data_IF_120063484396
#
_entry.id   IF_120063484396
#
_cell.length_a   1.000
_cell.length_b   1.000
_cell.length_c   1.000
_cell.angle_alpha   90.00
_cell.angle_beta   90.00
_cell.angle_gamma   90.00
#
_symmetry.space_group_name_H-M   'P 1'
#
loop_
_entity.id
_entity.type
_entity.pdbx_description
1 polymer ?
#
# COMPACT_ATOMS: atom_id res chain seq x y z
N UNK A 1 11.90 -6.79 -6.82
CA UNK A 1 11.63 -7.17 -5.14
C UNK A 1 12.78 -6.49 -4.74
N UNK A 2 14.10 -5.72 -4.95
CA UNK A 2 14.84 -5.01 -3.85
C UNK A 2 14.58 -3.89 -3.86
N UNK A 3 14.27 -3.33 -5.08
CA UNK A 3 13.56 -1.87 -5.43
C UNK A 3 11.89 -1.12 -5.08
N UNK A 4 11.19 -2.10 -4.84
CA UNK A 4 10.09 -2.52 -4.26
C UNK A 4 10.25 -1.88 -2.47
N UNK A 5 11.67 -3.50 -1.97
CA UNK A 5 11.58 -3.07 -1.08
C UNK A 5 12.26 -2.17 -0.31
N UNK A 6 13.07 -1.19 -1.10
CA UNK A 6 13.94 -0.34 -1.11
C UNK A 6 12.89 1.11 -0.68
N UNK A 7 11.95 1.33 -1.93
CA UNK A 7 10.89 2.22 -1.86
C UNK A 7 10.35 2.48 -0.39
N UNK A 8 9.62 0.98 -0.05
CA UNK A 8 8.93 0.55 1.20
C UNK A 8 9.72 1.28 2.48
N UNK A 9 11.21 0.85 2.67
CA UNK A 9 11.74 1.46 3.35
C UNK A 9 11.84 2.83 3.53
N UNK A 10 12.06 3.79 2.68
CA UNK A 10 12.05 4.90 2.15
C UNK A 10 10.56 5.65 2.69
N UNK A 11 9.66 5.11 2.28
CA UNK A 11 8.08 5.53 3.17
C UNK A 11 8.32 5.30 4.50
N UNK A 12 8.68 4.35 5.13
CA UNK A 12 9.20 4.30 6.38
C UNK A 12 9.57 5.31 7.49
N UNK A 13 10.80 6.83 7.29
CA UNK A 13 11.70 6.92 7.17
C UNK A 13 11.39 8.40 6.60
N UNK A 14 10.28 8.58 6.27
CA UNK A 14 9.48 9.72 5.31
C UNK A 14 9.06 11.34 6.35
N UNK A 15 9.36 12.09 5.84
CA UNK A 15 8.05 13.61 7.37
C UNK A 15 7.13 12.74 6.21
N UNK A 16 7.31 13.07 4.64
CA UNK A 16 6.00 12.87 4.01
C UNK A 16 6.12 11.64 2.67
N UNK A 17 5.60 11.04 2.98
CA UNK A 17 5.15 9.17 2.10
C UNK A 17 4.53 9.74 1.32
N UNK A 18 3.78 10.61 0.53
CA UNK A 18 3.05 10.93 -0.83
C UNK A 18 3.98 10.28 -1.60
N UNK A 19 5.07 10.93 -2.24
CA UNK A 19 5.59 10.87 -3.67
C UNK A 19 6.21 9.63 -3.59
N UNK A 20 6.78 8.69 -2.58
CA UNK A 20 7.34 7.60 -2.57
C UNK A 20 6.04 6.49 -2.59
N UNK A 21 5.39 6.73 -2.44
CA UNK A 21 4.05 5.51 -1.97
C UNK A 21 3.21 5.75 -3.58
N UNK A 22 3.45 7.14 -4.38
CA UNK A 22 2.83 6.45 -5.53
C UNK A 22 4.14 6.11 -6.17
N UNK A 23 5.08 6.48 -6.16
CA UNK A 23 6.62 5.99 -6.73
C UNK A 23 6.40 3.70 -6.41
N UNK A 24 5.95 4.21 -5.52
CA UNK A 24 6.08 2.52 -4.83
C UNK A 24 4.84 1.28 -5.34
N UNK A 25 3.71 2.34 -5.98
CA UNK A 25 2.71 1.77 -6.08
C UNK A 25 2.99 1.18 -8.34
N UNK A 26 3.86 2.30 -8.46
CA UNK A 26 3.69 2.37 -10.64
C UNK A 26 4.96 1.01 -10.31
N UNK A 27 6.07 1.05 -9.09
CA UNK A 27 7.37 0.19 -9.46
C UNK A 27 6.60 -1.64 -9.13
N UNK A 28 5.85 -1.63 -7.95
CA UNK A 28 5.37 -2.58 -7.63
C UNK A 28 4.19 -3.37 -8.91
N UNK A 29 3.32 -2.42 -9.46
CA UNK A 29 2.57 -3.29 -10.75
C UNK A 29 3.62 -3.42 -11.75
N UNK A 30 4.99 -3.39 -11.70
CA UNK A 30 5.76 -3.48 -13.20
C UNK A 30 6.28 -4.85 -12.32
N UNK A 31 6.20 -5.37 -11.02
CA UNK A 31 6.91 -6.35 -10.49
C UNK A 31 6.66 -7.63 -10.34
N UNK A 32 4.85 -7.31 -10.02
CA UNK A 32 4.60 -8.35 -9.64
C UNK A 32 4.08 -9.42 -10.76
N UNK A 33 4.71 -9.95 -11.07
CA UNK A 33 4.52 -10.93 -11.96
C UNK A 33 3.07 -11.63 -12.09
N UNK A 34 2.01 -11.40 -10.56
CA UNK A 34 1.33 -11.93 -10.39
C UNK A 34 -0.17 -10.92 -10.77
N UNK A 35 -0.69 -11.10 -12.11
CA UNK A 35 -1.35 -10.29 -12.62
C UNK A 35 -2.97 -10.21 -10.88
N UNK A 36 -2.90 -11.05 -10.67
CA UNK A 36 -4.06 -11.03 -9.30
C UNK A 36 -3.67 -10.19 -8.77
N UNK A 37 -2.96 -9.36 -8.25
CA UNK A 37 -2.56 -8.68 -6.87
C UNK A 37 -2.45 -6.98 -7.36
N UNK A 38 -1.82 -7.23 -8.67
CA UNK A 38 -1.46 -5.71 -9.10
C UNK A 38 -2.85 -4.61 -9.09
N UNK A 39 -3.90 -5.47 -9.12
CA UNK A 39 -5.01 -4.28 -9.33
C UNK A 39 -5.56 -3.68 -7.44
N UNK A 40 -5.77 -5.15 -6.67
CA UNK A 40 -5.77 -4.77 -5.18
C UNK A 40 -4.40 -3.97 -4.46
N UNK A 41 -3.16 -3.96 -5.21
CA UNK A 41 -2.02 -2.87 -4.88
C UNK A 41 -2.29 -1.40 -5.52
N UNK A 42 -3.47 -1.37 -6.66
CA UNK A 42 -3.08 -0.30 -6.93
C UNK A 42 -4.30 0.15 -6.32
N UNK A 43 -5.32 -0.37 -5.91
CA UNK A 43 -6.91 0.33 -5.45
C UNK A 43 -6.01 0.61 -3.85
N UNK A 44 -5.36 -0.02 -3.34
CA UNK A 44 -4.70 0.25 -1.67
C UNK A 44 -4.43 1.75 -1.92
N UNK A 45 -3.26 1.70 -2.83
CA UNK A 45 -2.29 3.04 -2.78
C UNK A 45 -3.24 4.20 -3.22
N UNK A 46 -3.94 4.12 -4.09
CA UNK A 46 -4.81 5.05 -4.89
C UNK A 46 -5.51 5.67 -3.85
N UNK A 47 -6.46 4.74 -2.99
CA UNK A 47 -7.25 5.19 -2.13
C UNK A 47 -7.11 6.06 -0.52
N UNK A 48 -5.54 5.43 -0.57
CA UNK A 48 -4.91 6.03 0.51
C UNK A 48 -4.14 7.69 0.16
N UNK A 49 -3.56 7.44 -0.97
CA UNK A 49 -3.34 9.12 -1.68
C UNK A 49 -4.77 10.11 -1.77
N UNK A 50 -5.89 9.08 -2.51
CA UNK A 50 -7.21 9.88 -2.43
C UNK A 50 -7.32 10.54 -0.83
N UNK A 51 -7.13 10.07 -0.40
CA UNK A 51 -7.95 10.50 0.91
C UNK A 51 -7.16 11.45 1.90
N UNK A 52 -5.45 11.71 1.37
CA UNK A 52 -4.51 12.72 1.50
C UNK A 52 -4.90 13.93 0.90
N UNK A 53 -5.46 13.82 -0.16
CA UNK A 53 -5.96 14.99 -1.31
C UNK A 53 -7.19 15.17 -1.04
N UNK A 54 -8.31 14.83 -0.76
CA UNK A 54 -9.85 15.13 -0.64
C UNK A 54 -10.03 15.24 0.98
N UNK A 55 -9.17 14.93 1.94
CA UNK A 55 -9.46 15.01 3.38
C UNK A 55 -7.79 15.30 3.82
N UNK A 56 -7.66 16.84 3.59
CA UNK A 56 -6.12 17.21 4.04
C UNK A 56 -6.10 17.43 5.72
N UNK A 57 -7.31 17.41 6.87
CA UNK A 57 -7.84 17.64 7.84
C UNK A 57 -7.52 16.28 8.80
N UNK A 58 -7.19 15.12 7.57
CA UNK A 58 -7.05 13.55 8.16
C UNK A 58 -5.69 13.49 7.53
N UNK A 59 -4.33 14.01 7.07
CA UNK A 59 -3.24 13.80 6.56
C UNK A 59 -2.38 13.12 7.76
N UNK A 60 -1.99 13.72 9.08
CA UNK A 60 -1.27 13.28 9.89
C UNK A 60 -1.64 11.33 10.07
N UNK A 61 -3.07 10.76 9.92
CA UNK A 61 -3.80 10.00 10.39
C UNK A 61 -3.45 8.96 9.12
N UNK A 62 -3.45 9.64 7.67
CA UNK A 62 -3.21 8.87 6.45
C UNK A 62 -2.18 8.20 6.50
N UNK A 63 -1.05 9.54 6.45
CA UNK A 63 0.43 9.03 6.78
C UNK A 63 0.60 7.53 7.91
N UNK A 64 0.06 7.96 9.02
CA UNK A 64 0.34 6.92 9.26
C UNK A 64 0.21 5.06 9.41
N UNK A 65 -1.33 5.45 8.59
CA UNK A 65 -2.18 4.22 7.74
C UNK A 65 -1.10 3.85 6.46
N UNK A 66 -0.27 4.79 5.56
CA UNK A 66 0.15 4.29 4.85
C UNK A 66 1.57 3.99 5.44
N UNK A 67 2.07 4.17 6.46
CA UNK A 67 3.60 3.77 6.68
C UNK A 67 3.11 2.29 7.90
N UNK A 68 2.52 2.16 8.06
CA UNK A 68 1.59 1.14 8.75
C UNK A 68 1.20 -0.15 7.01
N UNK A 69 0.33 0.01 6.45
CA UNK A 69 0.40 -0.54 5.34
C UNK A 69 1.73 -1.39 4.66
N UNK A 70 2.67 0.00 4.35
CA UNK A 70 4.26 -0.32 3.75
C UNK A 70 5.04 -1.27 4.74
N UNK A 71 4.88 -1.04 6.01
CA UNK A 71 5.43 -1.89 6.88
C UNK A 71 4.66 -3.62 7.21
N UNK A 72 3.35 -3.44 7.23
CA UNK A 72 2.47 -4.73 6.86
C UNK A 72 3.50 -5.57 5.62
N UNK A 73 3.07 -5.40 4.61
CA UNK A 73 3.73 -5.61 3.41
C UNK A 73 5.39 -6.08 3.69
N UNK A 74 5.80 -5.62 3.90
CA UNK A 74 7.05 -5.70 4.09
C UNK A 74 7.84 -6.97 5.12
N UNK A 75 6.51 -7.18 5.96
CA UNK A 75 6.75 -8.22 6.91
C UNK A 75 5.83 -9.59 6.55
N UNK A 76 5.52 -9.82 5.10
CA UNK A 76 5.26 -10.80 4.02
C UNK A 76 6.23 -11.83 3.62
N UNK A 77 5.71 -12.59 3.63
CA UNK A 77 6.09 -13.54 2.51
C UNK A 77 5.44 -13.69 1.19
N UNK A 78 6.28 -12.90 0.43
CA UNK A 78 5.44 -12.53 -0.60
C UNK A 78 4.97 -14.09 -1.54
N UNK A 79 5.80 -15.10 -1.56
CA UNK A 79 5.29 -16.86 -1.76
C UNK A 79 4.31 -17.17 -0.80
N UNK A 80 3.67 -16.42 0.36
CA UNK A 80 2.24 -16.82 0.90
C UNK A 80 1.34 -16.41 0.70
N UNK A 81 0.45 -16.66 -0.24
CA UNK A 81 -0.47 -16.27 -1.19
C UNK A 81 -2.06 -16.39 -0.27
N UNK A 82 -1.79 -16.68 0.88
CA UNK A 82 -2.75 -16.72 2.07
C UNK A 82 -2.85 -15.37 2.74
N UNK A 83 -1.12 -15.05 2.99
CA UNK A 83 -0.79 -13.83 3.70
C UNK A 83 -1.06 -13.08 2.81
N UNK A 84 -0.90 -12.64 1.75
CA UNK A 84 -1.01 -11.33 0.70
C UNK A 84 -2.27 -11.15 0.62
N UNK A 85 -3.19 -12.62 0.38
CA UNK A 85 -4.90 -12.12 0.55
C UNK A 85 -5.26 -11.95 1.85
N UNK A 86 -5.21 -12.14 2.62
CA UNK A 86 -5.48 -11.14 3.89
C UNK A 86 -4.94 -10.04 4.25
N UNK A 87 -3.64 -9.74 3.76
CA UNK A 87 -3.49 -8.12 3.56
C UNK A 87 -4.50 -7.18 3.24
N UNK A 88 -4.85 -7.80 2.05
CA UNK A 88 -5.28 -6.80 0.62
C UNK A 88 -7.05 -6.95 1.14
N UNK A 89 -7.33 -7.94 1.76
CA UNK A 89 -8.76 -8.50 2.72
C UNK A 89 -8.48 -6.99 3.74
N UNK A 90 -7.67 -6.77 4.92
CA UNK A 90 -7.89 -6.01 5.95
C UNK A 90 -7.79 -4.49 5.55
N UNK A 91 -7.12 -4.09 4.21
CA UNK A 91 -6.54 -3.04 4.28
C UNK A 91 -7.60 -2.56 3.30
N UNK A 92 -8.22 -3.21 1.81
CA UNK A 92 -8.62 -2.83 0.50
C UNK A 92 -10.51 -2.67 2.12
N UNK A 93 -10.93 -3.53 2.78
CA UNK A 93 -12.08 -3.46 3.30
C UNK A 93 -12.53 -3.05 4.57
N UNK A 94 -11.53 -3.13 5.38
CA UNK A 94 -11.71 -2.90 7.13
C UNK A 94 -11.07 -1.16 6.99
N UNK A 95 -9.80 -1.07 6.52
CA UNK A 95 -9.27 0.92 6.22
C UNK A 95 -9.51 1.34 5.23
N UNK A 96 -9.66 0.98 3.83
CA UNK A 96 -10.14 1.52 3.21
C UNK A 96 -11.36 1.54 2.44
N UNK A 97 -12.31 0.52 3.00
CA UNK A 97 -13.75 0.39 2.96
C UNK A 97 -14.39 0.65 1.67
N UNK A 98 -13.71 -0.34 0.83
CA UNK A 98 -14.23 -1.03 -0.12
C UNK A 98 -15.40 -1.70 -0.19
N UNK A 99 -16.12 -2.37 -1.21
CA UNK A 99 -17.49 -3.48 -0.51
C UNK A 99 -16.86 -4.72 -0.97
N UNK A 100 -17.04 -5.65 -0.23
CA UNK A 100 -16.98 -7.14 -0.11
C UNK A 100 -17.32 -7.64 -1.38
N UNK A 101 -16.80 -8.04 -2.27
CA UNK A 101 -17.10 -9.14 -3.39
C UNK A 101 -18.61 -10.26 -3.55
#
# INVERSE_FOLDING_TARGET
MERARDLSEQILRADDPYDLGLQFMGETIDVIDIVEYAGSMYCLWGALTDRVELKPDEEDRTFAEMARAARDWLALDPRDSEAVRRYFDYWLYDVCGYERP
#
